data_IF_021276286390
#
_entry.id   IF_021276286390
#
_cell.length_a   1.000
_cell.length_b   1.000
_cell.length_c   1.000
_cell.angle_alpha   90.00
_cell.angle_beta   90.00
_cell.angle_gamma   90.00
#
_symmetry.space_group_name_H-M   'P 1'
#
loop_
_entity.id
_entity.type
_entity.pdbx_description
1 polymer ?
#
# COMPACT_ATOMS: atom_id res chain seq x y z
N UNK A 1 12.62 16.64 -7.71
CA UNK A 1 11.38 16.98 -6.95
C UNK A 1 10.66 18.36 -7.33
N UNK A 2 11.88 19.12 -6.30
CA UNK A 2 11.25 20.22 -5.60
C UNK A 2 11.83 21.30 -7.28
N UNK A 3 13.13 21.59 -7.49
CA UNK A 3 13.58 21.57 -8.64
C UNK A 3 13.04 21.92 -9.74
N UNK A 4 12.38 20.93 -10.20
CA UNK A 4 11.06 20.37 -11.29
C UNK A 4 9.56 21.04 -11.12
N UNK A 5 9.56 22.15 -9.73
CA UNK A 5 8.31 22.64 -9.35
C UNK A 5 7.09 20.94 -9.41
N UNK A 6 7.11 19.77 -9.59
CA UNK A 6 6.28 19.08 -9.38
C UNK A 6 6.04 19.07 -7.66
N UNK A 7 4.48 18.54 -7.93
CA UNK A 7 4.19 18.08 -6.66
C UNK A 7 4.25 16.47 -6.07
N UNK A 8 4.54 16.51 -5.27
CA UNK A 8 5.10 15.16 -4.49
C UNK A 8 4.57 14.58 -3.08
N UNK A 9 4.54 13.33 -2.86
CA UNK A 9 4.58 13.08 -1.58
C UNK A 9 6.04 11.69 -1.34
N UNK A 10 6.75 12.17 -0.72
CA UNK A 10 7.49 11.65 -0.44
C UNK A 10 7.66 10.32 0.67
N UNK A 11 7.82 9.28 0.44
CA UNK A 11 7.63 8.46 0.95
C UNK A 11 9.24 7.69 2.17
N UNK A 12 8.85 7.97 3.54
CA UNK A 12 10.21 7.08 4.00
C UNK A 12 10.25 5.81 4.07
N UNK A 13 10.75 4.94 3.62
CA UNK A 13 10.68 3.77 3.72
C UNK A 13 11.40 3.25 4.52
N UNK A 14 10.21 1.70 5.65
CA UNK A 14 10.66 1.10 6.40
C UNK A 14 10.54 -0.14 6.47
N UNK A 15 11.76 -0.77 6.62
CA UNK A 15 11.95 -2.45 7.26
C UNK A 15 13.10 -2.68 8.16
N UNK A 16 12.68 -3.58 8.99
CA UNK A 16 13.95 -4.34 9.85
C UNK A 16 13.75 -6.00 9.89
N UNK A 17 13.50 -6.20 8.68
CA UNK A 17 13.87 -7.61 8.35
C UNK A 17 13.54 -8.42 10.17
N UNK A 18 12.66 -8.20 11.09
CA UNK A 18 12.62 -8.63 12.25
C UNK A 18 13.69 -8.63 12.88
N UNK A 19 14.44 -7.76 12.82
CA UNK A 19 15.55 -7.83 13.66
C UNK A 19 15.63 -6.23 14.25
N UNK A 20 15.67 -6.33 15.91
CA UNK A 20 15.59 -4.73 16.82
C UNK A 20 16.54 -3.66 16.57
N UNK A 21 17.56 -4.45 15.95
CA UNK A 21 18.67 -3.27 16.09
C UNK A 21 18.48 -2.65 14.86
N UNK A 22 17.59 -3.13 13.42
CA UNK A 22 17.14 -2.39 12.67
C UNK A 22 16.01 -1.91 12.47
N UNK A 23 15.29 -1.97 13.46
CA UNK A 23 13.84 -1.59 14.15
C UNK A 23 14.47 0.14 14.44
N UNK A 24 15.44 -0.22 15.42
CA UNK A 24 15.57 1.10 16.21
C UNK A 24 16.32 2.16 15.19
N UNK A 25 17.14 1.50 13.83
CA UNK A 25 17.70 2.37 13.16
C UNK A 25 16.15 2.78 12.21
N UNK A 26 15.80 2.05 12.25
CA UNK A 26 14.59 2.17 10.62
C UNK A 26 13.78 3.82 12.02
N UNK A 27 13.34 3.56 12.77
CA UNK A 27 12.96 4.79 14.22
C UNK A 27 13.82 6.00 13.84
N UNK A 28 15.07 5.74 14.17
CA UNK A 28 15.71 7.68 14.10
C UNK A 28 16.43 7.51 13.10
N UNK A 29 16.15 6.94 11.42
CA UNK A 29 15.77 6.96 10.15
C UNK A 29 14.51 8.20 9.88
N UNK A 30 13.28 7.23 10.43
CA UNK A 30 12.15 7.92 10.51
C UNK A 30 11.85 9.75 10.82
N UNK A 31 12.82 9.19 12.37
CA UNK A 31 12.17 10.54 13.05
C UNK A 31 13.44 11.85 12.41
N UNK A 32 14.43 11.59 11.87
CA UNK A 32 15.33 12.42 11.58
C UNK A 32 14.61 12.80 9.73
N UNK A 33 14.07 12.36 8.78
CA UNK A 33 13.49 11.96 7.54
C UNK A 33 12.66 13.28 8.03
N UNK A 34 11.71 12.81 8.83
CA UNK A 34 10.31 14.02 9.69
C UNK A 34 10.89 15.16 9.07
N UNK A 35 11.73 15.11 10.57
CA UNK A 35 12.36 16.72 10.57
C UNK A 35 12.82 17.52 9.16
N UNK A 36 14.02 16.82 9.23
CA UNK A 36 14.41 17.33 7.59
C UNK A 36 12.90 17.69 6.66
N UNK A 37 12.22 17.17 6.56
CA UNK A 37 10.96 17.28 5.30
C UNK A 37 10.20 18.68 6.38
N UNK A 38 10.64 19.30 7.57
CA UNK A 38 10.26 20.49 7.49
C UNK A 38 10.61 21.81 6.93
N UNK A 39 11.39 21.26 6.06
CA UNK A 39 11.73 22.37 5.27
C UNK A 39 11.86 22.35 4.07
N UNK A 40 10.87 21.11 3.16
CA UNK A 40 10.40 21.54 2.08
C UNK A 40 9.17 22.17 1.66
N UNK A 41 9.28 22.46 0.70
CA UNK A 41 8.19 23.49 0.37
C UNK A 41 6.76 22.65 0.06
N UNK A 42 6.04 23.88 -0.05
CA UNK A 42 4.37 23.31 0.34
C UNK A 42 3.99 22.57 -0.85
N UNK A 43 4.66 21.88 -1.95
CA UNK A 43 4.19 20.88 -3.16
C UNK A 43 4.74 19.81 -2.91
N UNK A 44 6.08 19.48 -1.62
CA UNK A 44 6.12 18.11 -1.29
C UNK A 44 5.81 17.84 0.00
N UNK A 45 4.65 17.21 0.15
CA UNK A 45 4.37 16.04 1.33
C UNK A 45 5.28 14.96 1.61
N UNK A 46 5.31 14.65 3.28
CA UNK A 46 6.05 13.50 3.56
C UNK A 46 4.84 12.50 3.68
N UNK A 47 5.10 11.31 3.93
CA UNK A 47 4.23 9.94 4.33
C UNK A 47 5.53 9.05 4.80
N UNK A 48 4.63 8.04 5.62
CA UNK A 48 5.41 7.11 6.13
C UNK A 48 5.59 5.71 4.77
N UNK A 49 6.22 4.77 5.00
CA UNK A 49 6.24 3.73 3.41
C UNK A 49 6.94 2.94 4.20
N UNK A 50 6.11 1.34 5.37
CA UNK A 50 6.53 0.26 5.89
C UNK A 50 6.49 -0.36 4.47
N UNK A 51 7.41 -0.92 3.98
CA UNK A 51 7.49 -1.85 2.80
C UNK A 51 6.38 -3.03 2.77
N UNK A 52 6.26 -3.71 4.00
CA UNK A 52 5.10 -4.90 3.95
C UNK A 52 5.62 -5.56 4.94
N UNK A 53 4.60 -5.98 4.86
CA UNK A 53 4.40 -7.17 6.73
C UNK A 53 5.30 -8.44 6.64
N UNK A 54 5.83 -8.72 5.49
CA UNK A 54 6.63 -9.65 5.60
C UNK A 54 8.60 -9.29 5.60
N UNK A 55 8.24 -8.01 6.17
CA UNK A 55 9.60 -7.12 5.62
C UNK A 55 9.93 -6.47 7.41
N UNK A 56 8.81 -6.09 7.82
CA UNK A 56 8.84 -5.12 8.89
C UNK A 56 8.10 -5.70 9.99
N UNK A 57 8.93 -5.72 10.96
CA UNK A 57 7.70 -6.75 12.07
C UNK A 57 6.40 -5.56 12.77
N UNK A 58 5.68 -6.36 13.57
CA UNK A 58 4.49 -5.83 13.85
C UNK A 58 4.90 -5.00 15.08
N UNK A 59 5.87 -4.66 15.62
CA UNK A 59 6.24 -4.12 16.68
C UNK A 59 6.49 -2.64 15.96
N UNK A 60 7.46 -2.85 14.66
CA UNK A 60 7.69 -1.34 13.67
C UNK A 60 6.46 -1.06 12.91
N UNK A 61 5.35 -1.84 12.54
CA UNK A 61 4.82 -1.34 11.97
C UNK A 61 3.45 -0.72 12.99
N UNK A 62 3.45 -0.94 14.11
CA UNK A 62 2.78 -0.70 15.27
C UNK A 62 3.20 1.12 15.69
N UNK A 63 4.37 1.41 15.68
CA UNK A 63 5.20 2.16 15.69
C UNK A 63 5.58 3.29 14.79
N UNK A 64 5.61 2.42 13.95
CA UNK A 64 5.37 3.81 12.67
C UNK A 64 3.72 3.92 12.31
N UNK A 65 2.41 3.40 13.14
CA UNK A 65 0.92 3.85 12.98
C UNK A 65 1.43 4.91 14.21
N UNK A 66 1.96 4.83 15.25
CA UNK A 66 1.38 5.99 16.43
C UNK A 66 1.96 7.07 16.12
N UNK A 67 3.28 7.04 15.09
CA UNK A 67 4.15 8.12 14.73
C UNK A 67 3.01 8.78 13.60
N UNK A 68 2.90 7.81 12.84
CA UNK A 68 1.59 8.54 11.27
C UNK A 68 0.20 9.30 12.70
N UNK A 69 0.20 8.83 13.34
CA UNK A 69 -1.22 9.33 13.92
C UNK A 69 -0.71 10.60 14.48
N UNK A 70 0.05 10.80 15.31
CA UNK A 70 0.58 11.89 16.12
C UNK A 70 0.97 13.26 15.18
N UNK A 71 1.94 12.87 14.16
CA UNK A 71 2.37 13.94 12.88
C UNK A 71 1.25 13.95 11.75
N UNK A 72 -0.04 13.48 11.93
CA UNK A 72 -1.15 13.36 10.82
C UNK A 72 -0.64 12.90 9.06
N UNK A 73 0.21 12.11 9.62
CA UNK A 73 1.16 11.60 8.01
C UNK A 73 0.48 10.14 7.53
N UNK A 74 -0.09 10.13 5.64
CA UNK A 74 -0.32 8.91 5.34
C UNK A 74 0.40 7.23 5.25
N UNK A 75 0.45 6.16 5.80
CA UNK A 75 0.99 5.48 6.00
C UNK A 75 1.07 4.59 4.65
N UNK A 76 1.74 4.13 4.03
CA UNK A 76 1.69 3.53 2.77
C UNK A 76 2.12 2.30 2.87
N UNK A 77 1.78 1.24 2.78
CA UNK A 77 2.15 -0.59 2.71
C UNK A 77 1.59 -1.14 1.25
N UNK A 78 2.70 -1.91 1.13
CA UNK A 78 2.50 -3.19 -0.45
C UNK A 78 1.88 -4.22 0.55
N UNK A 79 0.57 -4.84 0.40
CA UNK A 79 -0.54 -5.63 0.98
C UNK A 79 -1.40 -6.63 0.20
N UNK A 80 -1.01 -8.06 0.25
CA UNK A 80 -2.04 -9.19 -0.46
C UNK A 80 -1.63 -8.71 -1.42
N UNK A 81 -0.26 -8.16 -1.88
CA UNK A 81 0.00 -8.46 -3.73
C UNK A 81 -0.19 -9.77 -4.09
N UNK A 82 0.18 -11.15 -3.48
CA UNK A 82 0.27 -12.22 -4.14
C UNK A 82 -0.34 -13.61 -3.78
N UNK A 83 -1.06 -14.58 -3.94
CA UNK A 83 -1.31 -15.58 -3.36
C UNK A 83 0.03 -16.14 -2.06
N UNK A 84 1.04 -16.52 -2.42
CA UNK A 84 2.54 -16.53 -1.55
C UNK A 84 2.22 -15.66 -0.38
N UNK A 85 2.43 -14.30 -0.63
CA UNK A 85 1.93 -13.76 0.22
C UNK A 85 1.15 -13.89 1.55
N UNK A 86 0.03 -14.11 0.69
CA UNK A 86 -1.43 -14.39 1.68
C UNK A 86 -1.15 -16.18 2.57
N UNK A 87 -0.59 -16.92 1.73
CA UNK A 87 -0.56 -17.88 2.46
C UNK A 87 0.66 -18.15 3.57
N UNK A 88 1.72 -17.48 3.06
CA UNK A 88 2.80 -17.13 4.52
C UNK A 88 2.20 -16.62 5.57
N UNK A 89 1.53 -15.23 5.26
CA UNK A 89 0.92 -14.80 6.89
C UNK A 89 0.10 -15.34 7.18
N UNK A 90 -0.62 -16.21 6.96
CA UNK A 90 -1.77 -17.54 7.37
C UNK A 90 -0.57 -18.80 8.20
N UNK A 91 0.89 -18.94 7.57
CA UNK A 91 1.37 -19.63 7.97
C UNK A 91 1.90 -19.24 9.74
N UNK A 92 2.41 -17.97 9.12
CA UNK A 92 3.59 -17.05 9.97
C UNK A 92 2.71 -16.54 10.99
N UNK A 93 1.37 -15.62 11.20
CA UNK A 93 0.97 -15.02 12.06
C UNK A 93 -0.58 -15.67 12.53
N UNK A 94 -1.15 -16.97 12.09
CA UNK A 94 -2.07 -17.71 12.00
C UNK A 94 -3.30 -16.77 11.16
N UNK A 95 -3.02 -15.31 10.65
CA UNK A 95 -3.41 -14.38 9.97
C UNK A 95 -3.37 -14.21 8.46
N UNK A 96 -4.45 -13.93 7.63
CA UNK A 96 -4.43 -13.21 6.63
C UNK A 96 -4.09 -11.72 6.63
N UNK A 97 -3.15 -11.34 5.44
CA UNK A 97 -2.39 -10.17 5.83
C UNK A 97 -3.50 -8.88 6.33
N UNK A 98 -4.37 -8.52 5.79
CA UNK A 98 -5.61 -7.64 6.13
C UNK A 98 -5.98 -7.83 7.30
N UNK A 99 -6.34 -9.29 8.07
CA UNK A 99 -6.45 -9.68 9.14
C UNK A 99 -5.58 -9.14 10.51
N UNK A 100 -4.16 -9.40 9.89
CA UNK A 100 -2.83 -9.34 10.67
C UNK A 100 -2.72 -7.97 11.24
N UNK A 101 -3.01 -7.05 10.05
CA UNK A 101 -3.33 -5.35 10.37
C UNK A 101 -4.09 -4.75 11.12
N UNK A 102 -5.21 -5.61 10.85
CA UNK A 102 -6.64 -5.01 12.36
C UNK A 102 -6.26 -5.63 13.14
N UNK A 103 -5.20 -7.16 14.15
CA UNK A 103 -5.09 -7.39 15.02
C UNK A 103 -3.94 -6.44 15.83
N UNK A 104 -3.11 -5.84 14.87
CA UNK A 104 -2.15 -4.72 15.56
C UNK A 104 -2.48 -3.25 15.34
N UNK A 105 -3.94 -3.41 15.27
CA UNK A 105 -4.92 -1.50 15.42
C UNK A 105 -4.35 -0.71 14.32
N UNK A 106 -4.10 -1.57 12.92
CA UNK A 106 -3.20 -0.40 12.24
C UNK A 106 -3.73 -0.05 11.04
N UNK A 107 -5.38 -0.74 11.00
CA UNK A 107 -6.61 -0.14 9.72
C UNK A 107 -7.08 1.23 10.62
N UNK A 108 -6.99 2.60 9.38
CA UNK A 108 -7.30 3.56 9.28
C UNK A 108 -7.32 4.61 8.33
N UNK A 109 -8.16 5.31 8.34
CA UNK A 109 -8.08 6.48 7.15
C UNK A 109 -6.67 6.88 6.61
N UNK A 110 -5.78 6.79 7.32
CA UNK A 110 -4.28 6.93 6.64
C UNK A 110 -3.40 6.43 6.32
N UNK A 111 -4.01 4.74 5.98
CA UNK A 111 -3.21 3.64 5.65
C UNK A 111 -4.18 3.81 4.04
N UNK A 112 -2.96 3.66 3.80
CA UNK A 112 -3.11 3.64 1.65
C UNK A 112 -2.43 1.85 1.68
N UNK A 113 -3.14 1.22 1.16
CA UNK A 113 -2.44 -0.18 0.53
C UNK A 113 -2.41 -0.06 -0.95
N UNK A 114 -0.88 -0.47 -1.11
CA UNK A 114 -0.57 -1.06 -2.51
C UNK A 114 -1.31 -2.16 -3.00
N UNK A 115 -1.56 -2.59 -4.17
CA UNK A 115 -2.02 -3.75 -4.95
C UNK A 115 -3.06 -4.50 -4.45
N UNK A 116 -3.33 -5.34 -3.18
CA UNK A 116 -4.62 -5.79 -2.68
C UNK A 116 -5.62 -6.38 -3.61
N UNK A 117 -4.64 -7.18 -4.27
CA UNK A 117 -5.26 -7.85 -5.17
C UNK A 117 -6.18 -9.52 -4.40
N UNK A 118 -5.53 -10.04 -3.74
CA UNK A 118 -5.79 -11.53 -2.62
C UNK A 118 -6.48 -10.76 -1.69
N UNK A 119 -8.01 -10.15 -2.14
CA UNK A 119 -8.68 -10.19 -1.03
C UNK A 119 -9.99 -11.20 -0.74
N UNK A 120 -10.43 -11.25 0.64
CA UNK A 120 -11.68 -11.86 0.69
C UNK A 120 -12.77 -11.02 0.83
N UNK A 121 -13.86 -10.88 0.66
CA UNK A 121 -15.25 -9.76 0.98
C UNK A 121 -15.22 -10.02 1.93
N UNK A 122 -14.80 -10.17 3.57
CA UNK A 122 -14.52 -9.81 4.69
C UNK A 122 -13.33 -8.73 4.97
N UNK A 123 -12.48 -8.77 4.02
CA UNK A 123 -11.29 -7.99 4.24
C UNK A 123 -11.69 -6.93 3.46
N UNK A 124 -12.52 -6.74 2.47
CA UNK A 124 -12.82 -5.59 1.78
C UNK A 124 -13.76 -4.87 2.55
N UNK A 125 -14.59 -5.45 3.77
CA UNK A 125 -15.50 -4.83 4.42
C UNK A 125 -14.76 -4.53 5.27
N UNK A 126 -14.07 -5.11 5.71
CA UNK A 126 -13.32 -4.56 7.08
C UNK A 126 -12.32 -3.08 6.30
N UNK A 127 -11.37 -2.92 5.27
CA UNK A 127 -10.97 -1.92 4.73
C UNK A 127 -11.86 -1.03 4.87
N UNK A 128 -13.14 -1.40 4.27
CA UNK A 128 -13.98 -0.12 4.04
C UNK A 128 -14.58 0.49 5.70
N UNK A 129 -14.91 -0.32 6.31
CA UNK A 129 -15.30 0.39 7.90
C UNK A 129 -14.07 1.01 8.52
N UNK A 130 -12.83 0.71 8.13
CA UNK A 130 -11.85 1.89 8.59
C UNK A 130 -11.32 2.77 8.22
N UNK A 131 -11.87 3.10 6.40
CA UNK A 131 -11.98 3.88 5.40
C UNK A 131 -10.75 3.77 4.97
N UNK A 132 -9.78 2.71 5.31
CA UNK A 132 -8.51 2.25 4.03
C UNK A 132 -8.43 2.32 2.26
N UNK A 133 -7.14 3.00 2.57
CA UNK A 133 -7.57 3.83 0.49
C UNK A 133 -6.79 2.28 -0.23
N UNK A 134 -7.06 2.17 -1.31
CA UNK A 134 -6.25 1.04 -2.02
C UNK A 134 -5.81 1.83 -3.16
N UNK A 135 -4.50 0.96 -3.70
CA UNK A 135 -3.82 1.59 -5.19
C UNK A 135 -3.97 0.34 -5.51
N UNK A 136 -4.60 0.55 -6.94
CA UNK A 136 -4.41 -0.47 -7.90
C UNK A 136 -2.77 -0.63 -9.08
N UNK A 137 -2.19 -1.42 -9.15
CA UNK A 137 -1.30 -1.58 -9.97
C UNK A 137 -1.28 -2.19 -11.11
N UNK A 138 -1.93 -1.87 -11.90
CA UNK A 138 -2.63 -3.26 -12.90
C UNK A 138 -1.02 -3.48 -13.76
N UNK A 139 -0.32 -3.10 -14.08
CA UNK A 139 0.85 -3.15 -15.04
C UNK A 139 1.73 -4.02 -14.39
N UNK A 140 2.55 -3.57 -12.76
CA UNK A 140 3.17 -4.27 -11.57
C UNK A 140 2.65 -6.07 -11.66
N UNK A 141 1.29 -5.81 -11.49
CA UNK A 141 0.65 -7.23 -11.44
C UNK A 141 0.94 -7.86 -12.59
N UNK A 142 0.54 -7.59 -13.53
CA UNK A 142 0.85 -8.47 -14.56
C UNK A 142 2.43 -8.77 -15.04
N UNK A 143 3.16 -7.78 -14.97
CA UNK A 143 4.47 -8.26 -14.87
C UNK A 143 5.13 -8.89 -14.26
N UNK A 144 4.80 -8.79 -12.75
CA UNK A 144 5.50 -9.68 -11.79
C UNK A 144 4.33 -11.10 -11.57
N UNK A 145 3.41 -11.10 -12.75
CA UNK A 145 2.65 -12.45 -12.28
C UNK A 145 1.99 -12.20 -10.90
N UNK A 146 1.76 -11.49 -9.95
CA UNK A 146 0.89 -11.28 -8.79
C UNK A 146 -0.61 -11.53 -8.61
N UNK A 147 -1.16 -11.52 -9.91
CA UNK A 147 -2.86 -11.55 -9.71
C UNK A 147 -3.14 -10.54 -10.80
N UNK A 148 -4.50 -11.19 -11.32
CA UNK A 148 -5.21 -10.12 -12.40
C UNK A 148 -6.68 -9.72 -11.81
N UNK A 149 -6.78 -10.43 -10.88
CA UNK A 149 -8.28 -10.40 -10.51
C UNK A 149 -8.88 -9.14 -9.47
N UNK A 150 -8.15 -8.50 -9.90
CA UNK A 150 -8.38 -7.11 -8.80
C UNK A 150 -10.16 -6.87 -8.79
N UNK A 151 -10.34 -6.72 -7.40
CA UNK A 151 -11.89 -6.53 -7.10
C UNK A 151 -12.70 -5.33 -7.26
N UNK A 152 -12.32 -4.41 -8.04
CA UNK A 152 -12.85 -2.67 -8.35
C UNK A 152 -13.96 -2.88 -7.56
N UNK A 153 -15.29 -3.34 -8.58
CA UNK A 153 -16.48 -3.13 -7.87
C UNK A 153 -16.69 -3.80 -6.42
N UNK A 154 -16.13 -4.49 -5.96
CA UNK A 154 -16.68 -5.02 -4.96
C UNK A 154 -16.13 -3.80 -3.42
N UNK A 155 -15.09 -3.47 -4.24
CA UNK A 155 -14.55 -2.21 -3.34
C UNK A 155 -15.25 -1.17 -3.44
N UNK A 156 -15.62 -0.20 -4.66
CA UNK A 156 -16.23 0.58 -5.13
C UNK A 156 -17.53 0.23 -4.33
N UNK A 157 -18.64 -0.84 -4.57
CA UNK A 157 -19.47 -0.82 -4.00
C UNK A 157 -19.75 -1.01 -2.08
N UNK A 158 -18.45 -1.40 -1.74
CA UNK A 158 -18.28 -1.70 -0.29
C UNK A 158 -18.12 0.01 0.13
N UNK A 159 -17.74 0.88 -0.76
CA UNK A 159 -17.12 1.89 -0.44
C UNK A 159 -15.29 2.61 -0.07
N UNK A 160 -14.96 1.90 -0.57
CA UNK A 160 -13.53 1.62 -0.62
C UNK A 160 -13.08 2.90 -1.83
N UNK A 161 -12.23 3.55 -1.36
CA UNK A 161 -11.53 4.31 -1.86
C UNK A 161 -10.63 3.71 -2.64
N UNK A 162 -10.62 3.80 -4.06
CA UNK A 162 -9.82 3.22 -5.03
C UNK A 162 -8.89 4.44 -5.71
N UNK A 163 -7.59 4.29 -5.99
CA UNK A 163 -6.64 4.69 -6.86
C UNK A 163 -5.54 4.28 -7.76
N UNK A 164 -5.24 4.72 -9.23
CA UNK A 164 -4.24 4.04 -9.90
C UNK A 164 -3.26 4.46 -9.60
N UNK A 165 -1.88 3.54 -9.61
CA UNK A 165 -0.29 3.37 -9.64
C UNK A 165 -0.25 3.01 -10.43
N UNK A 166 1.49 3.33 -10.73
CA UNK A 166 2.09 3.00 -12.01
C UNK A 166 3.32 1.38 -10.96
N UNK A 167 3.22 1.76 -9.97
CA UNK A 167 4.61 1.04 -9.33
C UNK A 167 5.41 1.81 -9.67
N UNK A 168 6.88 1.08 -9.23
CA UNK A 168 8.07 1.52 -9.98
C UNK A 168 8.47 0.93 -11.46
N UNK A 169 9.33 1.92 -11.71
CA UNK A 169 9.75 1.70 -13.48
C UNK A 169 10.66 0.22 -13.79
N UNK A 170 10.88 -0.63 -12.56
CA UNK A 170 11.32 -1.96 -11.96
C UNK A 170 10.24 -2.83 -12.27
N UNK A 171 9.25 -2.67 -11.81
CA UNK A 171 8.37 -3.41 -11.93
C UNK A 171 7.02 -3.25 -12.91
N UNK A 172 6.91 -2.14 -13.66
CA UNK A 172 6.05 -1.76 -15.08
C UNK A 172 6.87 -1.43 -16.03
N UNK A 173 8.25 -0.80 -15.96
CA UNK A 173 8.96 -0.67 -17.00
C UNK A 173 8.74 0.39 -17.65
N UNK A 174 7.64 1.66 -17.26
CA UNK A 174 6.99 2.84 -17.40
C UNK A 174 6.88 3.66 -15.89
N UNK A 175 6.44 4.84 -15.89
CA UNK A 175 5.48 5.76 -14.95
C UNK A 175 4.10 6.34 -15.75
N UNK A 176 3.49 5.72 -17.08
CA UNK A 176 2.27 5.71 -17.65
C UNK A 176 1.48 5.43 -16.97
N UNK A 177 0.80 7.05 -16.60
CA UNK A 177 -0.67 6.68 -15.66
C UNK A 177 -1.79 6.26 -16.63
N UNK A 178 -1.44 7.14 -18.02
CA UNK A 178 -2.70 6.88 -19.00
C UNK A 178 -2.50 5.01 -19.50
N UNK A 179 -1.63 4.80 -19.45
CA UNK A 179 -1.33 3.18 -19.88
C UNK A 179 -1.89 2.30 -18.85
N UNK A 180 -1.50 2.79 -17.47
CA UNK A 180 -2.13 2.14 -16.36
C UNK A 180 -3.61 1.88 -16.39
N UNK A 181 -4.21 3.18 -16.86
CA UNK A 181 -5.60 3.67 -16.80
C UNK A 181 -6.57 2.38 -17.54
N UNK A 182 -5.75 2.52 -19.03
CA UNK A 182 -5.98 1.49 -20.12
C UNK A 182 -5.92 0.41 -19.63
N UNK A 183 -4.99 -0.33 -18.95
CA UNK A 183 -4.97 -1.60 -18.50
C UNK A 183 -5.36 -2.05 -17.55
N UNK A 184 -6.01 -1.47 -16.59
CA UNK A 184 -7.18 -1.23 -15.22
C UNK A 184 -8.49 -1.75 -15.77
N UNK A 185 -8.75 -1.36 -17.05
CA UNK A 185 -9.90 -1.05 -17.24
C UNK A 185 -10.30 -2.39 -18.35
N UNK A 186 -9.43 -2.86 -19.37
CA UNK A 186 -9.02 -4.17 -20.31
C UNK A 186 -8.97 -5.24 -19.39
N UNK A 187 -8.11 -4.93 -18.34
CA UNK A 187 -8.16 -6.33 -17.13
C UNK A 187 -9.13 -7.08 -16.62
N UNK A 188 -9.69 -5.68 -15.79
CA UNK A 188 -11.41 -5.70 -15.50
C UNK A 188 -12.33 -6.53 -16.24
N UNK A 189 -12.55 -5.80 -17.15
CA UNK A 189 -12.78 -6.36 -18.71
C UNK A 189 -13.02 -8.51 -19.04
N UNK A 190 -11.78 -8.30 -19.03
CA UNK A 190 -11.04 -9.26 -19.50
C UNK A 190 -11.22 -10.71 -18.45
N UNK A 191 -10.90 -10.25 -17.14
CA UNK A 191 -11.64 -11.76 -15.77
C UNK A 191 -12.50 -11.86 -15.52
N UNK A 192 -13.32 -10.31 -15.71
CA UNK A 192 -14.95 -10.67 -15.21
C UNK A 192 -15.97 -11.14 -16.14
N UNK A 193 -14.97 -11.13 -17.45
CA UNK A 193 -15.55 -11.32 -19.04
C UNK A 193 -17.08 -10.59 -19.20
N UNK A 194 -16.94 -9.30 -18.95
CA UNK A 194 -18.34 -8.35 -18.67
C UNK A 194 -17.66 -7.38 -19.47
N UNK A 195 -18.09 -6.64 -20.43
CA UNK A 195 -17.58 -5.12 -21.23
C UNK A 195 -17.88 -4.28 -20.86
N UNK A 196 -18.81 -4.21 -19.67
CA UNK A 196 -19.07 -3.01 -18.54
C UNK A 196 -18.57 -3.10 -17.54
N UNK A 197 -17.59 -3.91 -17.11
CA UNK A 197 -16.87 -3.94 -15.99
C UNK A 197 -15.81 -2.99 -16.32
N UNK A 198 -15.21 -2.52 -14.86
CA UNK A 198 -14.07 -1.85 -14.89
C UNK A 198 -12.84 -2.72 -13.94
#
# INVERSE_FOLDING_TARGET
VEEMGLRATLCAVAFDHFQPEKAEKAKAYIRKSFDDSMGYSKRIRYALGPHAIYTVSGELLQWLDEFANENQLPLHLHLSETATEVENSIRQFGLSPVRYLYKLGILSPRLILAHAIWLDSDETRMLADHGVKVVHNPLSNMKLASGMEFKYNEMRDAGVVVGLGTDGCASSNNLDMVEAMKFASLLGKSWRKDPEAM
#
